data_IF_021458227834
#
_entry.id   IF_021458227834
#
_cell.length_a   1.000
_cell.length_b   1.000
_cell.length_c   1.000
_cell.angle_alpha   90.00
_cell.angle_beta   90.00
_cell.angle_gamma   90.00
#
_symmetry.space_group_name_H-M   'P 1'
#
loop_
_entity.id
_entity.type
_entity.pdbx_description
1 polymer ?
#
# COMPACT_ATOMS: atom_id res chain seq x y z
N UNK A 1 37.28 -39.24 -59.88
CA UNK A 1 36.48 -38.86 -59.17
C UNK A 1 36.46 -39.76 -57.59
N UNK A 2 36.86 -39.37 -56.51
CA UNK A 2 36.92 -40.42 -55.27
C UNK A 2 35.33 -40.50 -54.50
N UNK A 3 34.26 -41.40 -54.73
CA UNK A 3 33.19 -41.15 -54.03
C UNK A 3 33.19 -40.90 -52.69
N UNK A 4 32.97 -39.68 -51.75
CA UNK A 4 32.93 -40.04 -50.29
C UNK A 4 31.92 -40.68 -49.72
N UNK A 5 31.94 -41.42 -49.31
CA UNK A 5 30.79 -42.44 -48.56
C UNK A 5 30.87 -41.45 -47.61
N UNK A 6 29.24 -41.37 -46.71
CA UNK A 6 28.75 -40.97 -45.56
C UNK A 6 29.06 -42.09 -44.43
N UNK A 7 30.01 -42.38 -44.12
CA UNK A 7 29.83 -43.48 -42.93
C UNK A 7 29.76 -42.81 -41.60
N UNK A 8 29.49 -44.30 -40.74
CA UNK A 8 28.73 -43.71 -39.13
C UNK A 8 29.45 -43.18 -38.52
N UNK A 9 30.47 -42.85 -39.02
CA UNK A 9 31.30 -41.66 -38.29
C UNK A 9 30.97 -40.61 -38.64
N UNK A 10 30.63 -40.21 -40.22
CA UNK A 10 30.27 -39.14 -40.69
C UNK A 10 29.09 -38.86 -39.61
N UNK A 11 28.04 -39.50 -39.58
CA UNK A 11 26.74 -39.43 -39.05
C UNK A 11 26.85 -39.12 -37.62
N UNK A 12 27.56 -39.75 -36.82
CA UNK A 12 28.07 -40.00 -35.15
C UNK A 12 28.36 -38.22 -35.18
N UNK A 13 29.44 -37.76 -36.10
CA UNK A 13 29.96 -36.17 -35.85
C UNK A 13 28.68 -35.16 -36.07
N UNK A 14 27.86 -35.52 -36.94
CA UNK A 14 26.76 -34.61 -37.58
C UNK A 14 25.98 -34.74 -36.47
N UNK A 15 25.14 -35.91 -35.86
CA UNK A 15 24.39 -35.83 -34.97
C UNK A 15 25.31 -35.26 -33.10
N UNK A 16 26.38 -35.23 -33.15
CA UNK A 16 26.97 -34.65 -31.18
C UNK A 16 27.10 -33.40 -32.38
N UNK A 17 27.73 -33.23 -33.33
CA UNK A 17 27.48 -30.87 -33.59
C UNK A 17 26.35 -30.75 -33.15
N UNK A 18 25.34 -31.25 -33.81
CA UNK A 18 23.50 -30.79 -33.84
C UNK A 18 23.51 -30.61 -32.43
N UNK A 19 23.74 -31.65 -31.80
CA UNK A 19 23.31 -31.39 -30.28
C UNK A 19 24.19 -30.76 -29.72
N UNK A 20 25.41 -30.56 -29.71
CA UNK A 20 26.06 -29.68 -29.28
C UNK A 20 25.53 -28.27 -29.45
N UNK A 21 25.00 -27.59 -30.73
CA UNK A 21 24.51 -26.22 -30.79
C UNK A 21 23.23 -25.86 -29.75
N UNK A 22 22.48 -27.44 -30.07
CA UNK A 22 21.58 -27.36 -29.13
C UNK A 22 21.75 -26.94 -27.60
N UNK A 23 22.24 -27.65 -27.11
CA UNK A 23 22.69 -27.52 -25.57
C UNK A 23 23.08 -26.41 -25.57
N UNK A 24 24.77 -25.92 -26.59
CA UNK A 24 24.76 -24.43 -26.22
C UNK A 24 24.37 -23.36 -26.29
N UNK A 25 22.80 -22.98 -27.16
CA UNK A 25 21.86 -21.82 -27.29
C UNK A 25 21.36 -22.46 -25.79
N UNK A 26 20.46 -23.66 -25.40
CA UNK A 26 20.00 -23.56 -24.43
C UNK A 26 20.70 -23.27 -22.68
N UNK A 27 21.90 -23.64 -23.07
CA UNK A 27 22.96 -22.86 -21.66
C UNK A 27 22.92 -21.68 -21.76
N UNK A 28 23.22 -21.28 -23.32
CA UNK A 28 23.61 -19.70 -23.72
C UNK A 28 21.94 -18.92 -23.35
N UNK A 29 21.04 -19.61 -23.50
CA UNK A 29 19.33 -19.08 -23.06
C UNK A 29 19.33 -19.07 -21.16
N UNK A 30 19.40 -20.26 -20.66
CA UNK A 30 19.60 -20.31 -19.55
C UNK A 30 20.45 -18.92 -18.48
N UNK A 31 21.59 -19.05 -19.07
CA UNK A 31 22.76 -18.18 -18.56
C UNK A 31 21.99 -16.86 -18.67
N UNK A 32 21.37 -16.34 -19.78
CA UNK A 32 20.91 -15.12 -20.15
C UNK A 32 19.59 -14.36 -19.16
N UNK A 33 18.45 -16.17 -19.01
CA UNK A 33 17.54 -16.22 -18.12
C UNK A 33 17.71 -15.87 -16.71
N UNK A 34 18.81 -15.97 -15.67
CA UNK A 34 19.38 -16.32 -14.96
C UNK A 34 20.14 -14.25 -14.75
N UNK A 35 20.85 -14.30 -15.59
CA UNK A 35 21.07 -12.98 -15.90
C UNK A 35 19.95 -12.18 -15.45
N UNK A 36 18.86 -12.21 -16.32
CA UNK A 36 17.66 -11.58 -16.72
C UNK A 36 16.47 -11.04 -15.72
N UNK A 37 16.75 -12.40 -14.84
CA UNK A 37 16.06 -12.27 -13.96
C UNK A 37 16.42 -12.00 -12.87
N UNK A 38 16.23 -10.59 -12.14
CA UNK A 38 16.62 -9.89 -11.03
C UNK A 38 15.31 -10.18 -10.38
N UNK A 39 16.01 -11.54 -9.42
CA UNK A 39 15.35 -12.03 -8.24
C UNK A 39 15.07 -11.34 -6.85
N UNK A 40 14.61 -9.78 -7.32
CA UNK A 40 14.39 -9.14 -6.27
C UNK A 40 13.34 -8.06 -6.92
N UNK A 41 11.88 -8.79 -6.85
CA UNK A 41 10.94 -7.92 -6.75
C UNK A 41 10.74 -7.99 -5.19
N UNK A 42 11.79 -7.94 -4.38
CA UNK A 42 11.63 -7.82 -2.85
C UNK A 42 12.82 -7.79 -2.30
N UNK A 43 13.18 -6.09 -1.73
CA UNK A 43 13.74 -5.34 -1.30
C UNK A 43 12.30 -4.04 -0.57
N UNK A 44 11.76 -4.36 -0.64
CA UNK A 44 10.29 -3.15 -0.34
C UNK A 44 8.97 -3.93 0.05
N UNK A 45 8.77 -5.22 -0.22
CA UNK A 45 7.47 -5.45 0.13
C UNK A 45 7.09 -5.91 1.73
N UNK A 46 8.47 -7.04 2.22
CA UNK A 46 8.62 -7.55 3.33
C UNK A 46 8.66 -7.04 4.34
N UNK A 47 9.49 -5.80 4.13
CA UNK A 47 10.13 -4.71 5.49
C UNK A 47 9.37 -3.88 5.16
N UNK A 48 8.48 -3.46 3.96
CA UNK A 48 7.37 -2.70 4.54
C UNK A 48 6.47 -3.54 5.03
N UNK A 49 5.72 -4.59 4.98
CA UNK A 49 4.87 -4.99 5.56
C UNK A 49 4.84 -5.51 7.13
N UNK A 50 5.97 -5.68 7.54
CA UNK A 50 6.65 -5.47 8.98
C UNK A 50 6.67 -4.43 9.32
N UNK A 51 6.75 -3.17 8.93
CA UNK A 51 6.72 -2.31 9.55
C UNK A 51 5.33 -1.23 9.45
N UNK A 52 4.97 -2.06 8.57
CA UNK A 52 2.78 -1.99 8.85
C UNK A 52 2.51 -2.78 9.60
N UNK A 53 2.63 -4.21 9.45
CA UNK A 53 2.10 -4.67 10.57
C UNK A 53 2.30 -4.14 12.12
N UNK A 54 3.88 -3.71 12.62
CA UNK A 54 4.97 -3.07 13.52
C UNK A 54 3.41 -1.98 14.29
N UNK A 55 3.00 -0.74 12.97
CA UNK A 55 2.41 0.13 13.03
C UNK A 55 0.90 -0.21 13.32
N UNK A 56 0.45 -0.74 12.54
CA UNK A 56 -1.08 -1.14 12.46
C UNK A 56 -1.01 -2.06 13.79
N UNK A 57 -0.18 -2.69 14.53
CA UNK A 57 -0.36 -3.16 15.93
C UNK A 57 -0.39 -2.02 16.80
N UNK A 58 0.84 -1.45 16.74
CA UNK A 58 0.56 0.34 17.74
C UNK A 58 -0.85 0.53 17.84
N UNK A 59 -1.26 1.19 16.15
CA UNK A 59 -2.65 1.45 16.34
C UNK A 59 -3.73 1.19 17.53
N UNK A 60 -3.75 -0.47 17.14
CA UNK A 60 -4.76 -0.86 17.48
C UNK A 60 -4.76 -0.99 19.15
N UNK A 61 -3.42 -1.12 19.65
CA UNK A 61 -3.28 -0.97 21.26
C UNK A 61 -3.52 0.16 21.62
N UNK A 62 -3.86 1.86 20.95
CA UNK A 62 -4.03 2.53 21.33
C UNK A 62 -6.13 2.21 21.63
N UNK A 63 -6.77 1.62 20.74
CA UNK A 63 -8.18 1.01 20.85
C UNK A 63 -8.76 2.91 20.56
N UNK A 64 -8.63 3.58 19.84
CA UNK A 64 -9.30 4.53 19.56
C UNK A 64 -10.11 4.30 18.97
N UNK A 65 -11.17 4.56 19.08
CA UNK A 65 -12.70 4.66 18.40
C UNK A 65 -12.62 6.25 18.01
N UNK A 66 -12.81 6.35 16.61
CA UNK A 66 -13.20 8.16 15.82
C UNK A 66 -15.09 8.11 15.68
N UNK A 67 -15.31 8.94 15.64
CA UNK A 67 -16.82 9.36 15.58
C UNK A 67 -16.46 11.15 14.98
N UNK A 68 -17.22 10.88 13.45
CA UNK A 68 -17.68 12.20 13.02
C UNK A 68 -19.19 12.44 12.87
N UNK A 69 -19.10 14.05 13.34
CA UNK A 69 -20.52 14.39 13.37
C UNK A 69 -20.91 15.78 12.75
N UNK A 70 -21.68 16.30 11.78
CA UNK A 70 -22.30 17.73 11.35
C UNK A 70 -23.45 18.04 11.34
N UNK A 71 -23.22 19.18 12.23
CA UNK A 71 -24.19 19.81 12.65
C UNK A 71 -24.37 21.20 12.80
N UNK A 72 -25.30 22.32 12.64
CA UNK A 72 -25.39 23.70 12.44
C UNK A 72 -23.84 24.07 11.70
N UNK A 73 -23.60 23.61 10.68
CA UNK A 73 -22.42 23.90 9.69
C UNK A 73 -20.89 23.93 10.41
N UNK A 74 -20.79 23.03 11.29
CA UNK A 74 -19.91 22.56 12.08
C UNK A 74 -19.29 21.21 12.14
N UNK A 75 -18.02 20.88 11.77
CA UNK A 75 -17.73 19.31 11.91
C UNK A 75 -16.99 19.14 13.45
N UNK A 76 -17.57 18.47 13.79
CA UNK A 76 -16.84 17.65 15.34
C UNK A 76 -16.70 16.32 15.01
N UNK A 77 -15.33 16.30 15.65
CA UNK A 77 -14.69 15.15 15.91
C UNK A 77 -14.22 14.09 17.02
N UNK A 78 -14.81 13.08 17.53
CA UNK A 78 -14.75 12.89 18.90
C UNK A 78 -13.43 11.08 18.90
N UNK A 79 -12.41 11.14 19.54
CA UNK A 79 -11.77 10.47 19.60
C UNK A 79 -11.47 9.80 20.98
N UNK A 80 -11.83 8.66 20.98
CA UNK A 80 -12.36 7.77 22.56
C UNK A 80 -11.48 6.30 23.03
N UNK A 81 -11.05 6.22 23.96
CA UNK A 81 -10.50 4.92 24.06
C UNK A 81 -11.05 4.04 24.01
N UNK A 82 -10.83 2.81 24.93
CA UNK A 82 -11.28 1.45 25.04
C UNK A 82 -12.45 1.70 26.17
N UNK A 83 -12.08 2.46 26.77
CA UNK A 83 -13.03 2.78 28.19
C UNK A 83 -14.19 3.51 27.91
N UNK A 84 -14.08 4.48 26.70
CA UNK A 84 -15.42 5.64 26.01
C UNK A 84 -14.52 6.84 26.48
N UNK A 85 -13.32 6.78 27.23
CA UNK A 85 -12.68 8.46 27.56
C UNK A 85 -12.67 9.04 26.21
N UNK A 86 -12.98 10.41 26.78
CA UNK A 86 -12.46 11.24 25.39
C UNK A 86 -10.79 11.30 25.08
N UNK A 87 -9.99 10.98 24.15
CA UNK A 87 -7.97 11.09 23.88
C UNK A 87 -7.80 12.65 23.34
N UNK A 88 -7.39 12.91 23.86
CA UNK A 88 -6.52 14.73 23.37
C UNK A 88 -5.31 13.91 22.70
N UNK A 89 -5.31 13.67 21.65
CA UNK A 89 -4.02 13.48 20.79
C UNK A 89 -2.87 14.99 21.03
N UNK A 90 -1.49 14.16 20.53
CA UNK A 90 -0.51 15.51 20.50
C UNK A 90 -0.85 16.35 19.19
N UNK A 91 -1.05 15.51 17.83
CA UNK A 91 -1.44 15.96 16.65
C UNK A 91 -2.81 15.50 16.52
N UNK A 92 -3.70 16.45 15.46
CA UNK A 92 -4.69 15.63 14.82
C UNK A 92 -5.21 16.83 13.63
N UNK A 93 -4.57 15.63 12.43
CA UNK A 93 -5.28 16.45 11.73
C UNK A 93 -6.23 15.63 10.35
N UNK A 94 -6.90 16.24 9.62
CA UNK A 94 -8.43 15.78 9.11
C UNK A 94 -8.24 16.35 7.58
N UNK A 95 -8.58 15.30 6.82
CA UNK A 95 -8.58 15.75 5.39
C UNK A 95 -9.83 15.16 4.89
N UNK A 96 -10.68 15.87 4.41
CA UNK A 96 -11.86 16.01 4.24
C UNK A 96 -12.25 15.94 2.39
N UNK A 97 -13.13 15.28 2.05
CA UNK A 97 -13.08 15.01 0.89
C UNK A 97 -14.35 14.32 0.75
N UNK A 98 -14.94 14.53 -0.96
CA UNK A 98 -15.90 13.59 -1.61
C UNK A 98 -15.47 11.93 -2.24
N UNK A 99 -15.65 11.24 -1.69
CA UNK A 99 -15.40 9.65 -1.71
C UNK A 99 -15.16 9.44 -3.32
N UNK A 100 -15.76 9.89 -4.31
CA UNK A 100 -15.78 9.45 -5.42
C UNK A 100 -15.11 10.77 -6.65
N UNK A 101 -14.98 11.89 -5.70
CA UNK A 101 -14.03 13.19 -6.63
C UNK A 101 -12.58 12.92 -6.80
N UNK A 102 -12.00 13.46 -7.86
CA UNK A 102 -10.51 13.62 -7.77
C UNK A 102 -10.17 14.69 -7.12
N UNK A 103 -11.06 15.99 -6.76
CA UNK A 103 -10.45 17.16 -6.07
C UNK A 103 -9.71 17.02 -4.63
N UNK A 104 -8.97 17.99 -4.89
CA UNK A 104 -7.96 17.57 -3.70
C UNK A 104 -8.59 18.06 -2.03
N UNK A 105 -8.69 17.28 -1.24
CA UNK A 105 -9.38 17.35 0.05
C UNK A 105 -8.74 18.48 0.46
N UNK A 106 -9.76 18.95 1.76
CA UNK A 106 -9.36 20.10 2.45
C UNK A 106 -8.81 19.32 3.69
N UNK A 107 -7.73 20.13 3.89
CA UNK A 107 -7.01 19.47 4.58
C UNK A 107 -6.93 20.79 6.05
N UNK A 108 -7.41 20.30 7.44
CA UNK A 108 -7.34 21.09 8.47
C UNK A 108 -6.90 20.07 9.73
N UNK A 109 -5.93 20.85 10.51
CA UNK A 109 -5.44 20.75 12.15
C UNK A 109 -7.17 21.02 12.66
N UNK A 110 -7.21 19.55 13.31
CA UNK A 110 -8.29 20.09 14.10
C UNK A 110 -8.17 19.64 15.67
N UNK A 111 -8.96 20.14 16.66
CA UNK A 111 -8.80 19.85 18.03
C UNK A 111 -9.79 18.72 18.04
N UNK A 112 -9.90 17.88 19.44
CA UNK A 112 -10.67 16.74 20.10
C UNK A 112 -12.03 17.28 20.74
N UNK A 113 -13.47 16.87 20.38
CA UNK A 113 -14.38 17.33 20.82
C UNK A 113 -14.76 18.88 20.19
N UNK A 114 -13.61 19.63 19.48
CA UNK A 114 -14.07 20.80 19.45
C UNK A 114 -14.61 21.40 17.76
N UNK A 115 -15.93 21.75 17.24
CA UNK A 115 -16.84 22.32 16.20
C UNK A 115 -15.55 23.09 15.23
N UNK A 116 -15.23 22.59 14.47
CA UNK A 116 -14.91 23.22 13.41
C UNK A 116 -15.78 23.77 12.06
N UNK A 117 -16.19 25.08 11.75
CA UNK A 117 -16.91 25.44 11.68
C UNK A 117 -16.58 25.29 9.78
N UNK A 118 -17.33 24.63 9.29
CA UNK A 118 -17.33 24.34 7.65
C UNK A 118 -18.51 23.51 7.18
N UNK A 119 -19.14 24.21 6.01
CA UNK A 119 -19.85 24.10 5.34
C UNK A 119 -20.31 22.99 4.33
N UNK A 120 -20.55 21.92 4.72
CA UNK A 120 -20.75 20.84 4.41
C UNK A 120 -22.07 20.21 3.59
N UNK A 121 -21.82 20.54 1.71
CA UNK A 121 -23.20 20.18 1.74
C UNK A 121 -24.11 18.77 1.73
N UNK A 122 -25.12 18.31 1.39
CA UNK A 122 -25.39 16.76 1.57
C UNK A 122 -24.83 16.05 1.01
N UNK A 123 -24.89 14.96 1.33
CA UNK A 123 -24.39 13.67 1.06
C UNK A 123 -23.23 13.03 1.70
N UNK A 124 -22.65 11.99 0.67
CA UNK A 124 -21.55 11.24 1.57
C UNK A 124 -20.05 12.04 1.43
N UNK A 125 -19.44 12.13 2.31
CA UNK A 125 -18.18 12.55 2.54
C UNK A 125 -16.93 11.62 3.10
N UNK A 126 -15.88 11.61 2.52
CA UNK A 126 -14.40 10.68 3.08
C UNK A 126 -14.12 12.04 4.30
N UNK A 127 -13.66 11.42 5.44
CA UNK A 127 -12.87 11.55 6.40
C UNK A 127 -11.84 10.72 6.60
N UNK A 128 -10.59 11.46 6.08
CA UNK A 128 -9.11 10.64 6.48
C UNK A 128 -8.66 11.63 7.67
N UNK A 129 -9.20 11.08 8.94
CA UNK A 129 -8.07 11.05 10.54
C UNK A 129 -6.82 10.59 10.54
N UNK A 130 -5.75 11.62 10.69
CA UNK A 130 -4.73 11.01 10.82
C UNK A 130 -4.43 12.12 12.27
N UNK A 131 -3.70 11.55 13.51
CA UNK A 131 -3.61 11.48 14.92
C UNK A 131 -2.43 11.38 15.19
N UNK A 132 -1.99 11.57 15.83
CA UNK A 132 -0.36 11.35 16.82
C UNK A 132 -0.85 11.12 18.19
N UNK A 133 -0.57 9.90 19.33
CA UNK A 133 -0.59 9.60 20.51
C UNK A 133 0.20 10.45 21.49
N UNK A 134 0.11 10.91 22.21
CA UNK A 134 1.10 11.42 22.87
C UNK A 134 2.80 10.80 23.20
N UNK A 135 2.45 9.40 23.12
CA UNK A 135 3.41 8.55 23.29
C UNK A 135 4.46 8.34 21.55
N UNK A 136 4.18 9.37 21.04
CA UNK A 136 4.67 9.56 19.53
C UNK A 136 3.88 8.48 18.36
N UNK A 137 2.89 7.44 19.05
CA UNK A 137 1.93 6.44 18.38
C UNK A 137 1.02 7.28 17.24
N UNK A 138 1.89 7.05 15.68
CA UNK A 138 0.76 7.16 14.94
C UNK A 138 -0.70 6.62 15.02
N UNK A 139 -1.74 7.07 14.61
CA UNK A 139 -2.98 6.40 14.21
C UNK A 139 -3.78 7.59 13.12
N UNK A 140 -4.12 6.24 12.32
CA UNK A 140 -5.00 6.65 11.31
C UNK A 140 -5.91 6.08 10.59
N UNK A 141 -7.09 6.91 9.93
CA UNK A 141 -8.65 6.38 10.52
C UNK A 141 -9.59 6.91 9.19
N UNK A 142 -9.63 5.98 8.26
CA UNK A 142 -10.62 6.75 7.35
C UNK A 142 -12.27 6.33 7.74
N UNK A 143 -13.15 7.48 7.67
CA UNK A 143 -14.52 7.30 8.03
C UNK A 143 -15.23 7.99 7.20
N UNK A 144 -16.70 7.82 6.52
CA UNK A 144 -17.65 8.21 5.82
C UNK A 144 -18.86 8.72 6.87
N UNK A 145 -19.02 9.93 6.51
CA UNK A 145 -19.46 10.73 7.44
C UNK A 145 -21.17 10.97 5.99
N UNK A 146 -21.97 10.86 6.61
CA UNK A 146 -23.19 11.35 5.75
C UNK A 146 -24.29 12.46 6.44
N UNK A 147 -23.88 13.83 5.47
CA UNK A 147 -24.65 15.21 5.71
C UNK A 147 -26.30 15.18 5.22
N UNK A 148 -27.52 15.01 5.99
CA UNK A 148 -28.64 15.38 5.60
C UNK A 148 -29.13 16.81 5.81
N UNK A 149 -30.00 16.88 5.14
CA UNK A 149 -30.69 18.15 4.68
C UNK A 149 -31.00 18.43 5.99
#
# INVERSE_FOLDING_TARGET
MTKRELTGRHVLGLFTGAFAVIIGVNLTMATQAVGSFSGLEVDSSYVASQSFERRRAAQERLGWAVQASHADGALRLELRDREGRIVTPAHLAVAIGRPTERARPLSLEAADGQPVALDLTPGLWRIDVEAEAADGTPFEKRITLRVRQ
#
